data_IF_029160015511
#
_entry.id   IF_029160015511
#
_cell.length_a   1.000
_cell.length_b   1.000
_cell.length_c   1.000
_cell.angle_alpha   90.00
_cell.angle_beta   90.00
_cell.angle_gamma   90.00
#
_symmetry.space_group_name_H-M   'P 1'
#
loop_
_entity.id
_entity.type
_entity.pdbx_description
1 polymer ?
#
# COMPACT_ATOMS: atom_id res chain seq x y z
N UNK A 1 58.47 7.24 20.33
CA UNK A 1 57.20 8.54 20.22
C UNK A 1 56.71 7.65 18.78
N UNK A 2 55.23 7.12 18.99
CA UNK A 2 54.52 7.13 17.52
C UNK A 2 53.20 6.78 19.00
N UNK A 3 52.30 7.84 18.03
CA UNK A 3 50.75 8.05 18.99
C UNK A 3 49.68 7.36 17.87
N UNK A 4 49.24 6.04 18.34
CA UNK A 4 48.49 5.37 18.10
C UNK A 4 47.69 6.19 18.67
N UNK A 5 46.91 6.99 17.46
CA UNK A 5 45.47 7.65 17.63
C UNK A 5 44.19 6.10 17.89
N UNK A 6 43.84 6.15 19.35
CA UNK A 6 42.98 5.49 19.52
C UNK A 6 41.60 6.91 19.61
N UNK A 7 40.77 6.51 18.49
CA UNK A 7 39.81 7.32 18.39
C UNK A 7 39.09 6.77 19.11
N UNK A 8 38.56 7.25 20.79
CA UNK A 8 37.45 6.62 21.74
C UNK A 8 36.56 7.56 21.52
N UNK A 9 35.85 7.22 22.09
CA UNK A 9 34.05 7.76 22.75
C UNK A 9 33.58 8.82 22.05
N UNK A 10 31.97 8.40 21.92
CA UNK A 10 31.19 7.77 23.08
C UNK A 10 29.88 8.25 22.31
N UNK A 11 29.28 6.80 22.07
CA UNK A 11 27.93 6.63 21.16
C UNK A 11 27.00 7.14 22.12
N UNK A 12 26.12 8.14 22.02
CA UNK A 12 25.29 8.61 23.02
C UNK A 12 24.21 7.69 22.87
N UNK A 13 23.79 6.86 24.10
CA UNK A 13 22.22 5.98 24.03
C UNK A 13 21.14 6.38 24.10
N UNK A 14 21.56 7.85 22.88
CA UNK A 14 19.81 9.00 23.57
C UNK A 14 18.99 9.06 21.87
N UNK A 15 19.34 7.99 20.76
CA UNK A 15 18.38 8.07 19.80
C UNK A 15 17.30 6.71 19.95
N UNK A 16 16.33 7.21 20.29
CA UNK A 16 14.81 5.84 20.04
C UNK A 16 15.36 5.73 18.76
N UNK A 17 15.22 4.87 18.34
CA UNK A 17 15.28 4.06 17.07
C UNK A 17 14.14 4.00 16.47
N UNK A 18 13.55 4.80 14.99
CA UNK A 18 12.48 4.86 14.30
C UNK A 18 12.41 3.78 13.71
N UNK A 19 10.56 3.25 13.59
CA UNK A 19 10.42 2.38 12.42
C UNK A 19 9.01 2.73 12.01
N UNK A 20 9.25 2.41 10.46
CA UNK A 20 7.64 2.47 9.65
C UNK A 20 6.72 1.62 10.13
N UNK A 21 5.58 1.54 10.49
CA UNK A 21 4.79 0.49 10.69
C UNK A 21 4.45 -0.18 9.50
N UNK A 22 4.66 0.26 7.99
CA UNK A 22 4.38 -0.19 7.16
C UNK A 22 5.93 -0.62 6.12
N UNK A 23 6.83 0.26 6.05
CA UNK A 23 8.19 0.32 5.56
C UNK A 23 9.27 -0.99 6.53
N UNK A 24 9.38 -0.74 7.26
CA UNK A 24 10.39 -1.46 7.68
C UNK A 24 9.69 -3.05 8.09
N UNK A 25 8.99 -3.30 8.58
CA UNK A 25 7.85 -4.35 8.89
C UNK A 25 8.17 -5.41 7.53
N UNK A 26 7.62 -4.94 6.64
CA UNK A 26 6.99 -5.40 4.95
C UNK A 26 8.54 -5.97 4.62
N UNK A 27 9.59 -4.97 4.50
CA UNK A 27 10.32 -5.61 3.82
C UNK A 27 11.53 -6.22 4.79
N UNK A 28 11.47 -6.06 5.76
CA UNK A 28 12.46 -7.48 7.06
C UNK A 28 11.80 -8.09 6.71
N UNK A 29 10.47 -8.25 6.66
CA UNK A 29 9.84 -9.92 6.49
C UNK A 29 9.84 -10.64 5.33
N UNK A 30 10.08 -9.26 4.53
CA UNK A 30 10.27 -9.74 2.83
C UNK A 30 11.64 -10.65 2.53
N UNK A 31 12.66 -9.51 3.04
CA UNK A 31 13.70 -10.20 2.88
C UNK A 31 15.22 -9.11 4.10
N UNK A 32 15.36 -10.09 5.12
CA UNK A 32 16.11 -9.41 6.02
C UNK A 32 17.41 -8.91 5.65
N UNK A 33 18.10 -9.15 4.72
CA UNK A 33 19.47 -9.49 4.07
C UNK A 33 19.04 -7.96 3.42
N UNK A 34 17.94 -8.23 2.60
CA UNK A 34 17.50 -6.75 1.48
C UNK A 34 17.16 -5.55 2.41
N UNK A 35 16.31 -5.45 3.56
CA UNK A 35 16.13 -4.72 3.95
C UNK A 35 17.41 -4.00 4.89
N UNK A 36 18.57 -4.38 5.59
CA UNK A 36 19.59 -4.49 5.94
C UNK A 36 20.30 -4.05 4.73
N UNK A 37 20.31 -4.09 4.15
CA UNK A 37 21.56 -3.39 2.81
C UNK A 37 20.79 -1.85 2.36
N UNK A 38 19.25 -2.33 2.18
CA UNK A 38 18.41 -0.89 1.79
C UNK A 38 18.65 0.42 2.36
N UNK A 39 18.25 0.01 3.96
CA UNK A 39 18.02 0.90 4.95
C UNK A 39 19.28 1.14 5.60
N UNK A 40 20.15 0.76 5.60
CA UNK A 40 21.91 1.96 6.14
C UNK A 40 22.52 2.26 4.53
N UNK A 41 22.16 2.35 3.40
CA UNK A 41 22.44 2.94 2.77
C UNK A 41 21.75 3.79 1.90
N UNK A 42 20.48 4.27 2.19
CA UNK A 42 19.45 5.46 2.22
C UNK A 42 18.86 5.13 0.23
N UNK A 43 19.46 3.64 0.17
CA UNK A 43 18.97 3.29 -1.23
C UNK A 43 17.50 3.44 -1.94
N UNK A 44 17.10 3.95 -3.16
CA UNK A 44 15.91 4.18 -3.74
C UNK A 44 15.41 2.45 -3.71
N UNK A 45 13.86 2.03 -3.55
CA UNK A 45 13.39 0.95 -3.85
C UNK A 45 13.13 0.33 -5.50
N UNK A 46 13.39 -0.84 -5.48
CA UNK A 46 14.11 -1.50 -6.62
C UNK A 46 12.69 -1.39 -7.53
N UNK A 47 11.42 -1.53 -7.31
CA UNK A 47 10.54 -1.18 -8.09
C UNK A 47 9.88 -0.14 -8.48
N UNK A 48 10.23 0.66 -9.53
CA UNK A 48 9.82 2.05 -9.13
C UNK A 48 8.30 2.29 -10.46
N UNK A 49 7.78 1.31 -10.76
CA UNK A 49 6.33 1.16 -11.72
C UNK A 49 5.63 0.94 -10.37
N UNK A 50 5.83 0.26 -9.71
CA UNK A 50 4.41 -0.10 -8.50
C UNK A 50 4.46 1.44 -7.70
N UNK A 51 5.92 1.83 -7.35
CA UNK A 51 5.88 2.87 -6.18
C UNK A 51 5.26 3.98 -6.92
N UNK A 52 5.64 4.45 -8.79
CA UNK A 52 5.01 5.26 -8.94
C UNK A 52 3.42 4.90 -9.30
N UNK A 53 2.58 3.91 -9.23
CA UNK A 53 1.12 3.69 -9.20
C UNK A 53 0.78 3.98 -8.13
N UNK A 54 1.20 3.79 -7.16
CA UNK A 54 0.91 3.78 -5.70
C UNK A 54 0.74 5.24 -5.60
N UNK A 55 1.75 6.09 -5.40
CA UNK A 55 2.13 7.12 -5.48
C UNK A 55 0.89 8.64 -6.02
N UNK A 56 0.59 7.81 -7.36
CA UNK A 56 -0.06 8.60 -8.31
C UNK A 56 -1.71 8.26 -7.94
N UNK A 57 -1.93 7.51 -7.72
CA UNK A 57 -3.49 7.22 -7.51
C UNK A 57 -3.85 8.01 -5.63
N UNK A 58 -3.03 7.75 -4.31
CA UNK A 58 -2.85 8.64 -3.62
C UNK A 58 -2.51 10.12 -4.09
N UNK A 59 -1.99 10.77 -4.76
CA UNK A 59 -2.00 12.36 -5.13
C UNK A 59 -3.47 12.62 -5.95
N UNK A 60 -3.34 11.82 -6.43
CA UNK A 60 -5.08 12.03 -7.41
C UNK A 60 -6.54 12.05 -7.03
N UNK A 61 -6.24 11.34 -6.01
CA UNK A 61 -7.19 10.83 -5.02
C UNK A 61 -7.26 12.22 -3.89
N UNK A 62 -6.24 12.89 -3.55
CA UNK A 62 -6.00 13.61 -2.43
C UNK A 62 -6.34 15.00 -3.18
N UNK A 63 -5.63 15.48 -4.43
CA UNK A 63 -6.17 16.32 -4.89
C UNK A 63 -7.71 16.58 -5.76
N UNK A 64 -8.34 15.39 -5.84
CA UNK A 64 -9.59 15.29 -6.47
C UNK A 64 -10.49 15.24 -4.86
N UNK A 65 -9.82 15.12 -3.99
CA UNK A 65 -10.63 15.11 -2.54
C UNK A 65 -10.74 16.75 -2.57
N UNK A 66 -9.66 17.51 -2.42
CA UNK A 66 -9.23 18.93 -2.81
C UNK A 66 -10.43 19.70 -3.63
N UNK A 67 -9.99 19.51 -4.23
CA UNK A 67 -11.55 20.27 -5.35
C UNK A 67 -12.85 19.94 -4.96
N UNK A 68 -13.23 18.57 -4.97
CA UNK A 68 -14.54 18.17 -4.20
C UNK A 68 -14.85 19.07 -2.89
N UNK A 69 -14.33 19.07 -2.29
CA UNK A 69 -14.50 19.63 -0.79
C UNK A 69 -14.51 21.63 -0.96
N UNK A 70 -14.31 22.04 -2.09
CA UNK A 70 -14.14 23.20 -2.41
C UNK A 70 -15.44 23.81 -3.74
N UNK A 71 -15.71 22.77 -4.29
CA UNK A 71 -16.49 23.04 -5.53
C UNK A 71 -18.62 21.94 -5.25
N UNK A 72 -18.21 21.04 -4.54
CA UNK A 72 -19.43 20.10 -4.00
C UNK A 72 -19.46 19.34 -5.18
N UNK A 73 -19.11 19.52 -6.48
CA UNK A 73 -19.47 18.68 -7.72
C UNK A 73 -20.12 17.66 -7.78
N UNK A 74 -21.25 17.40 -7.80
CA UNK A 74 -22.21 15.49 -8.51
C UNK A 74 -20.78 14.91 -8.70
N UNK A 75 -21.22 13.71 -8.62
CA UNK A 75 -20.29 12.83 -9.60
C UNK A 75 -21.76 11.67 -10.33
N UNK A 76 -21.34 11.33 -11.85
CA UNK A 76 -19.52 11.46 -12.40
C UNK A 76 -18.73 12.71 -12.95
N UNK A 77 -17.50 12.91 -12.32
CA UNK A 77 -16.48 13.61 -13.24
C UNK A 77 -16.31 13.27 -14.28
N UNK A 78 -16.45 14.14 -15.08
CA UNK A 78 -15.91 13.96 -16.85
C UNK A 78 -14.26 13.83 -16.72
N UNK A 79 -14.04 12.66 -17.23
CA UNK A 79 -12.35 12.57 -17.30
C UNK A 79 -11.78 13.45 -17.91
N UNK A 80 -12.10 14.03 -18.84
CA UNK A 80 -10.86 14.63 -19.90
C UNK A 80 -10.89 16.10 -19.22
N UNK A 81 -12.00 16.46 -18.68
CA UNK A 81 -12.24 17.94 -18.31
C UNK A 81 -11.97 18.43 -17.03
N UNK A 82 -12.35 17.11 -15.84
CA UNK A 82 -11.83 17.24 -14.37
C UNK A 82 -10.89 16.43 -14.06
N UNK A 83 -10.58 15.06 -14.65
CA UNK A 83 -9.90 14.04 -13.74
C UNK A 83 -8.43 14.34 -14.47
N UNK A 84 -8.24 14.42 -15.51
CA UNK A 84 -6.71 14.49 -16.52
C UNK A 84 -6.01 15.40 -16.27
N UNK A 85 -7.00 17.09 -16.10
CA UNK A 85 -5.65 17.98 -15.21
C UNK A 85 -4.99 17.77 -14.65
N UNK A 86 -6.01 16.77 -13.61
CA UNK A 86 -5.10 16.31 -12.25
C UNK A 86 -4.32 15.07 -12.02
N UNK A 87 -4.64 14.72 -12.98
CA UNK A 87 -3.63 13.77 -13.50
C UNK A 87 -2.36 13.98 -14.27
N UNK A 88 -2.65 14.92 -14.37
CA UNK A 88 -1.30 15.76 -15.25
C UNK A 88 -0.54 16.33 -13.86
N UNK A 89 -1.12 17.32 -13.35
CA UNK A 89 -0.47 18.22 -12.20
C UNK A 89 0.44 16.87 -11.00
N UNK A 90 -0.06 15.90 -11.12
CA UNK A 90 0.30 14.71 -9.87
C UNK A 90 1.17 13.92 -10.63
N UNK A 91 1.24 13.69 -12.22
CA UNK A 91 2.47 13.01 -12.67
C UNK A 91 3.61 14.01 -12.64
N UNK A 92 3.53 15.74 -12.79
CA UNK A 92 4.74 16.34 -13.16
C UNK A 92 5.50 16.12 -11.74
N UNK A 93 4.62 15.99 -10.66
CA UNK A 93 5.21 16.11 -9.19
C UNK A 93 6.16 14.74 -9.10
N UNK A 94 5.85 13.63 -9.57
CA UNK A 94 6.00 12.46 -9.18
C UNK A 94 7.43 12.50 -10.40
N UNK A 95 7.71 13.28 -11.53
CA UNK A 95 9.11 13.19 -12.32
C UNK A 95 9.26 13.98 -11.99
N UNK A 96 9.15 15.38 -11.28
CA UNK A 96 10.60 15.31 -10.43
C UNK A 96 10.69 15.17 -9.26
N UNK A 97 10.37 14.34 -8.99
CA UNK A 97 11.13 13.16 -7.81
C UNK A 97 11.74 12.41 -8.34
N UNK A 98 11.79 12.30 -9.83
CA UNK A 98 12.34 10.86 -10.64
C UNK A 98 11.84 9.69 -10.15
N UNK A 99 10.42 9.56 -10.30
CA UNK A 99 9.42 8.41 -10.15
C UNK A 99 8.51 8.92 -11.89
N UNK A 100 8.93 7.60 -12.82
CA UNK A 100 7.95 8.49 -13.87
C UNK A 100 7.21 7.03 -14.84
N UNK A 101 6.09 7.27 -15.36
CA UNK A 101 5.40 6.02 -15.64
C UNK A 101 5.86 5.79 -17.15
N UNK A 102 5.70 4.32 -17.64
CA UNK A 102 6.09 4.01 -18.94
C UNK A 102 4.97 4.55 -19.32
N UNK A 103 4.64 4.59 -20.66
CA UNK A 103 4.16 5.18 -21.96
C UNK A 103 2.74 4.11 -22.12
N UNK A 104 2.89 2.80 -21.78
CA UNK A 104 2.02 1.79 -22.04
C UNK A 104 1.39 1.91 -20.53
N UNK A 105 1.40 2.30 -18.98
CA UNK A 105 0.44 2.79 -18.50
C UNK A 105 -0.20 4.13 -17.70
N UNK A 106 0.75 5.22 -18.33
CA UNK A 106 -0.18 6.33 -18.52
C UNK A 106 0.40 7.16 -19.81
N UNK A 107 -0.28 8.46 -20.03
CA UNK A 107 -0.23 8.92 -21.23
C UNK A 107 0.09 10.39 -20.88
N UNK A 108 1.39 10.68 -21.06
CA UNK A 108 1.73 12.32 -20.44
C UNK A 108 1.51 13.15 -21.60
N UNK A 109 0.17 13.04 -22.61
CA UNK A 109 0.50 13.80 -23.53
C UNK A 109 -0.77 15.49 -23.04
N UNK A 110 0.04 16.38 -23.55
CA UNK A 110 -0.71 17.34 -22.29
C UNK A 110 -1.19 18.83 -24.14
N UNK A 111 -0.61 18.10 -24.96
CA UNK A 111 -0.56 19.49 -26.23
C UNK A 111 -2.25 19.88 -26.81
N UNK A 112 -2.48 20.57 -27.19
CA UNK A 112 -3.32 21.13 -28.02
C UNK A 112 -3.99 20.06 -29.19
N UNK A 113 -2.77 19.67 -29.96
CA UNK A 113 -3.33 18.70 -31.49
C UNK A 113 -2.59 17.17 -31.24
N UNK A 114 -3.55 16.19 -31.15
CA UNK A 114 -3.35 14.71 -31.42
C UNK A 114 -2.30 14.06 -32.19
N UNK A 115 -1.76 15.27 -33.03
CA UNK A 115 -0.62 14.69 -34.08
C UNK A 115 0.73 14.96 -33.80
N UNK A 116 0.72 15.32 -32.11
CA UNK A 116 2.65 14.61 -31.95
C UNK A 116 3.01 13.32 -31.74
N UNK A 117 4.01 13.22 -32.18
CA UNK A 117 4.86 11.80 -31.50
C UNK A 117 4.35 11.64 -30.42
N UNK A 118 3.83 11.19 -29.58
CA UNK A 118 4.37 10.92 -27.94
C UNK A 118 4.74 9.85 -28.06
N UNK A 119 5.38 9.16 -26.80
CA UNK A 119 5.74 7.63 -26.44
C UNK A 119 4.74 6.96 -26.52
N UNK A 120 3.71 7.26 -26.29
CA UNK A 120 2.40 6.25 -26.46
C UNK A 120 2.05 5.45 -27.57
N UNK A 121 1.03 4.09 -27.09
CA UNK A 121 0.81 3.22 -28.15
C UNK A 121 0.61 3.34 -29.88
N UNK A 122 -0.18 4.72 -29.61
CA UNK A 122 -0.71 4.88 -31.18
C UNK A 122 -0.42 6.95 -31.06
N UNK A 123 -0.94 7.70 -32.15
CA UNK A 123 -1.28 8.85 -32.05
C UNK A 123 -2.72 9.42 -31.89
N UNK A 124 -3.51 8.66 -31.08
CA UNK A 124 -4.97 9.39 -30.87
C UNK A 124 -4.61 9.78 -28.99
N UNK A 125 -4.68 10.80 -29.01
CA UNK A 125 -4.05 11.35 -27.68
C UNK A 125 -5.45 12.56 -27.02
N UNK A 126 -5.66 12.66 -25.79
CA UNK A 126 -5.12 11.77 -24.87
C UNK A 126 -5.58 10.28 -24.60
N UNK A 127 -5.02 9.01 -24.42
CA UNK A 127 -5.19 8.12 -24.05
C UNK A 127 -5.29 7.97 -22.39
N UNK A 128 -7.06 7.08 -22.43
CA UNK A 128 -7.32 6.39 -21.24
C UNK A 128 -6.53 5.39 -20.52
N UNK A 129 -5.49 5.19 -20.62
CA UNK A 129 -4.78 3.81 -20.28
C UNK A 129 -5.10 3.56 -18.47
N UNK A 130 -4.78 2.29 -18.40
CA UNK A 130 -5.31 1.34 -17.33
C UNK A 130 -4.86 2.38 -16.05
N UNK A 131 -3.88 3.05 -15.91
CA UNK A 131 -3.52 3.92 -14.26
C UNK A 131 -4.86 5.13 -14.49
N UNK A 132 -5.12 5.84 -15.60
CA UNK A 132 -6.08 6.93 -15.69
C UNK A 132 -7.30 5.87 -15.70
N UNK A 133 -7.63 5.13 -16.27
CA UNK A 133 -8.95 4.13 -15.81
C UNK A 133 -9.41 3.91 -14.48
N UNK A 134 -8.43 3.81 -13.63
CA UNK A 134 -8.53 3.27 -12.30
C UNK A 134 -8.63 4.86 -11.40
N UNK A 135 -8.00 5.72 -11.73
CA UNK A 135 -7.70 6.68 -11.49
C UNK A 135 -9.28 7.32 -11.09
N UNK A 136 -10.16 7.37 -12.13
CA UNK A 136 -11.59 7.96 -12.86
C UNK A 136 -12.46 6.32 -11.75
N UNK A 137 -12.25 5.80 -12.06
CA UNK A 137 -13.21 4.66 -11.61
C UNK A 137 -13.03 4.57 -9.55
N UNK A 138 -12.13 5.29 -9.27
CA UNK A 138 -11.83 5.12 -8.12
C UNK A 138 -12.28 6.51 -7.42
N UNK A 139 -12.21 8.01 -7.97
CA UNK A 139 -13.30 9.18 -7.87
C UNK A 139 -14.55 9.02 -7.87
N UNK A 140 -14.83 8.44 -9.15
CA UNK A 140 -15.95 8.24 -9.80
C UNK A 140 -16.81 7.22 -8.34
N UNK A 141 -16.50 5.77 -8.79
CA UNK A 141 -17.73 4.71 -7.94
C UNK A 141 -17.08 4.79 -6.25
N UNK A 142 -15.52 5.21 -5.83
CA UNK A 142 -15.69 4.77 -4.05
C UNK A 142 -15.75 6.89 -4.20
N UNK A 143 -15.28 7.96 -4.45
CA UNK A 143 -15.30 8.83 -4.20
C UNK A 143 -16.43 9.08 -3.88
N UNK A 144 -17.32 9.41 -4.23
CA UNK A 144 -18.89 9.82 -4.30
C UNK A 144 -19.16 8.86 -3.19
N UNK A 145 -19.16 8.00 -2.64
CA UNK A 145 -19.37 7.66 -1.26
C UNK A 145 -18.56 7.67 0.45
N UNK A 146 -17.36 8.03 -0.25
CA UNK A 146 -16.20 8.00 0.52
C UNK A 146 -16.00 9.49 1.35
N UNK A 147 -15.73 10.37 -0.09
CA UNK A 147 -15.21 11.75 0.22
C UNK A 147 -16.78 12.65 0.95
N UNK A 148 -17.66 12.27 1.29
CA UNK A 148 -18.48 13.09 2.38
C UNK A 148 -18.01 12.55 3.57
N UNK A 149 -17.55 11.37 3.92
CA UNK A 149 -17.30 11.03 4.82
C UNK A 149 -15.57 11.54 5.53
N UNK A 150 -14.74 11.58 4.68
CA UNK A 150 -13.48 12.24 5.08
C UNK A 150 -13.60 13.44 6.17
N UNK A 151 -12.40 13.46 6.92
CA UNK A 151 -12.51 14.21 7.84
C UNK A 151 -10.92 14.99 7.62
N UNK A 152 -9.95 13.76 7.38
CA UNK A 152 -8.83 14.36 7.24
C UNK A 152 -8.09 13.75 6.19
N UNK A 153 -7.01 13.98 5.51
CA UNK A 153 -6.04 13.19 4.42
C UNK A 153 -4.55 13.41 4.69
N UNK A 154 -3.33 12.06 4.45
CA UNK A 154 -2.64 12.31 4.59
C UNK A 154 -1.46 12.38 6.40
N UNK A 155 -2.31 12.20 6.83
CA UNK A 155 -2.01 12.59 8.44
C UNK A 155 -1.29 11.40 9.02
N UNK A 156 -0.25 12.22 9.45
CA UNK A 156 1.32 11.74 9.87
C UNK A 156 0.83 11.19 11.49
N UNK A 157 1.51 10.28 11.74
CA UNK A 157 0.70 9.20 12.68
C UNK A 157 2.09 9.00 13.37
N UNK A 158 2.23 9.32 15.19
CA UNK A 158 3.83 8.57 15.50
C UNK A 158 3.19 8.26 17.11
N UNK A 159 3.84 7.11 17.66
CA UNK A 159 3.44 6.60 18.79
C UNK A 159 5.27 6.24 19.42
N UNK A 160 4.92 5.89 20.58
CA UNK A 160 6.63 5.12 21.22
C UNK A 160 5.84 3.87 22.37
N UNK A 161 6.90 3.17 21.66
CA UNK A 161 6.76 1.64 22.48
C UNK A 161 7.83 1.35 22.97
N UNK A 162 7.83 0.31 24.26
CA UNK A 162 9.08 -0.26 25.30
C UNK A 162 9.46 -1.36 24.72
N UNK A 163 10.78 -1.59 24.52
CA UNK A 163 11.67 -2.81 24.13
C UNK A 163 11.25 -3.62 25.39
N UNK A 164 11.35 -5.14 24.88
CA UNK A 164 11.40 -5.97 26.19
C UNK A 164 13.01 -6.19 27.03
N UNK A 165 14.06 -5.88 25.93
CA UNK A 165 15.16 -6.17 26.70
C UNK A 165 16.05 -5.05 26.52
N UNK A 166 16.62 -4.63 27.88
CA UNK A 166 17.83 -3.70 28.26
C UNK A 166 18.74 -3.97 27.89
N UNK A 167 19.51 -4.94 27.21
CA UNK A 167 20.40 -5.07 25.92
C UNK A 167 20.41 -4.01 24.93
N UNK A 168 19.65 -4.10 24.24
CA UNK A 168 19.24 -3.14 23.15
C UNK A 168 19.81 -1.84 23.08
N UNK A 169 20.28 -1.10 21.71
CA UNK A 169 20.76 0.32 22.18
C UNK A 169 19.71 1.10 22.82
N UNK A 170 17.95 0.89 22.84
CA UNK A 170 17.51 2.31 23.28
C UNK A 170 17.00 1.21 24.23
N UNK A 171 15.13 1.82 25.39
CA UNK A 171 14.42 0.88 25.85
C UNK A 171 13.16 1.07 25.42
N UNK A 172 13.17 1.64 24.29
CA UNK A 172 11.91 1.98 23.74
C UNK A 172 12.16 2.52 21.96
N UNK A 173 11.54 2.35 21.48
CA UNK A 173 11.48 2.95 19.95
C UNK A 173 9.93 3.90 19.42
N UNK A 174 10.22 4.29 18.12
CA UNK A 174 9.28 5.29 17.73
C UNK A 174 8.61 4.22 16.68
N UNK A 175 7.13 4.53 16.67
CA UNK A 175 6.59 3.94 15.51
C UNK A 175 5.99 5.24 14.73
N UNK A 176 6.19 4.91 13.68
CA UNK A 176 5.59 6.39 12.24
C UNK A 176 4.79 5.82 11.02
N UNK A 177 3.95 6.48 10.75
CA UNK A 177 3.13 5.86 9.62
C UNK A 177 2.32 7.49 9.12
N UNK A 178 2.22 6.93 8.02
CA UNK A 178 0.92 8.03 7.37
C UNK A 178 -0.51 7.51 7.24
N UNK A 179 -1.40 7.86 7.53
CA UNK A 179 -3.10 6.95 7.30
C UNK A 179 -3.61 7.98 6.26
N UNK A 180 -3.96 7.37 5.05
CA UNK A 180 -4.44 7.87 3.90
C UNK A 180 -5.51 8.97 3.94
N UNK A 181 -6.16 8.43 4.81
CA UNK A 181 -7.38 8.90 5.22
C UNK A 181 -8.18 8.72 6.49
N UNK A 182 -8.79 9.52 7.32
CA UNK A 182 -9.45 9.76 8.74
C UNK A 182 -10.99 10.01 8.21
N UNK A 183 -11.65 9.18 8.35
CA UNK A 183 -13.20 9.56 7.90
C UNK A 183 -14.21 9.32 9.44
N UNK A 184 -15.39 10.67 9.35
CA UNK A 184 -16.08 9.82 10.63
C UNK A 184 -17.31 9.09 10.52
N UNK A 185 -17.60 8.39 11.18
CA UNK A 185 -19.10 7.45 11.31
C UNK A 185 -20.18 8.28 11.26
N UNK A 186 -20.07 10.07 11.94
CA UNK A 186 -21.10 10.49 11.97
C UNK A 186 -22.27 10.73 10.77
N UNK A 187 -21.30 10.48 9.78
CA UNK A 187 -21.67 11.05 8.10
C UNK A 187 -22.80 9.76 7.95
N UNK A 188 -22.26 8.15 8.70
CA UNK A 188 -23.03 7.23 7.98
C UNK A 188 -24.44 6.99 8.20
N UNK A 189 -24.82 7.74 9.22
CA UNK A 189 -26.40 7.50 10.12
C UNK A 189 -27.00 8.50 8.74
N UNK A 190 -27.07 9.32 8.23
CA UNK A 190 -27.79 10.22 6.98
C UNK A 190 -27.34 9.48 6.05
N UNK A 191 -26.16 8.73 5.38
CA UNK A 191 -26.49 8.36 3.85
C UNK A 191 -27.25 6.54 3.96
N UNK A 192 -28.60 7.07 3.41
CA UNK A 192 -29.25 5.68 2.84
C UNK A 192 -28.67 5.31 2.02
N UNK A 193 -27.87 4.21 2.10
CA UNK A 193 -27.56 3.37 0.37
C UNK A 193 -26.33 3.59 0.02
N UNK A 194 -25.50 4.22 1.02
CA UNK A 194 -24.09 3.96 1.19
C UNK A 194 -23.43 2.83 1.19
N UNK A 195 -22.57 1.81 0.33
CA UNK A 195 -22.02 0.76 -0.10
C UNK A 195 -20.84 0.42 1.26
N UNK A 196 -19.91 2.12 1.69
CA UNK A 196 -19.11 1.82 2.63
C UNK A 196 -19.81 1.18 4.08
N UNK A 197 -20.71 2.43 4.36
CA UNK A 197 -21.30 2.18 5.53
C UNK A 197 -22.23 0.83 5.77
N UNK A 198 -22.51 0.32 4.54
CA UNK A 198 -23.34 -1.41 4.81
C UNK A 198 -22.26 -2.07 4.63
N UNK A 199 -21.09 -2.11 4.46
CA UNK A 199 -20.16 -2.91 4.53
C UNK A 199 -19.62 -2.57 5.96
N UNK A 200 -19.59 -1.42 6.55
CA UNK A 200 -19.26 -1.19 8.19
C UNK A 200 -19.98 -1.94 9.19
N UNK A 201 -21.45 -1.27 8.47
CA UNK A 201 -22.56 -2.41 9.47
C UNK A 201 -22.32 -3.95 9.40
N UNK A 202 -21.87 -4.51 8.49
CA UNK A 202 -21.76 -5.92 8.26
C UNK A 202 -20.95 -6.43 8.93
N UNK A 203 -19.98 -6.17 9.18
CA UNK A 203 -18.79 -6.07 9.47
C UNK A 203 -18.69 -5.94 11.15
N UNK A 204 -18.91 -4.85 11.76
CA UNK A 204 -19.01 -4.33 12.93
C UNK A 204 -19.75 -4.06 13.57
N UNK A 205 -20.75 -4.59 12.57
CA UNK A 205 -22.29 -4.01 13.43
C UNK A 205 -22.03 -2.79 14.08
N UNK A 206 -23.10 -2.35 14.64
CA UNK A 206 -23.41 -0.87 15.30
C UNK A 206 -21.81 -0.06 15.78
N UNK A 207 -21.20 0.83 15.45
CA UNK A 207 -19.97 1.60 16.26
C UNK A 207 -20.61 2.72 16.32
N UNK A 208 -20.21 3.36 17.77
CA UNK A 208 -20.33 4.41 18.56
C UNK A 208 -20.26 5.44 17.38
N UNK A 209 -21.46 6.77 17.46
CA UNK A 209 -21.38 8.22 16.93
C UNK A 209 -19.85 8.81 17.64
N UNK A 210 -19.47 9.72 16.57
CA UNK A 210 -18.41 10.03 16.95
C UNK A 210 -17.01 8.88 16.65
N UNK A 211 -17.41 7.90 16.33
CA UNK A 211 -16.21 7.20 16.01
C UNK A 211 -15.22 7.02 14.99
N UNK A 212 -14.02 6.88 14.85
CA UNK A 212 -13.57 7.55 13.80
C UNK A 212 -13.29 5.96 12.93
N UNK A 213 -12.78 5.90 11.55
CA UNK A 213 -12.50 5.32 10.61
C UNK A 213 -11.22 5.39 9.70
N UNK A 214 -10.16 4.67 10.11
CA UNK A 214 -9.00 4.65 9.02
C UNK A 214 -9.33 3.96 7.52
N UNK A 215 -9.13 4.98 6.84
CA UNK A 215 -8.75 4.44 5.22
C UNK A 215 -7.60 4.42 4.83
N UNK A 216 -7.19 3.03 3.71
CA UNK A 216 -6.05 3.11 3.16
C UNK A 216 -6.24 2.83 1.77
N UNK A 217 -5.68 3.16 0.75
CA UNK A 217 -5.88 2.67 -0.53
C UNK A 217 -4.64 2.01 -0.67
N UNK A 218 -5.19 1.06 -1.72
CA UNK A 218 -4.23 -0.09 -2.20
C UNK A 218 -4.37 0.20 -3.82
N UNK A 219 -3.30 0.48 -4.46
CA UNK A 219 -2.88 0.05 -5.69
C UNK A 219 -2.61 -0.87 -6.34
N UNK A 220 -3.04 -2.48 -5.86
CA UNK A 220 -3.06 -3.76 -6.20
C UNK A 220 -4.25 -4.39 -6.20
N UNK A 221 -4.55 -5.79 -6.63
CA UNK A 221 -5.03 -6.84 -6.30
C UNK A 221 -5.79 -7.05 -5.13
N UNK A 222 -7.23 -7.16 -4.32
CA UNK A 222 -7.08 -7.58 -3.19
C UNK A 222 -6.47 -9.47 -3.08
N UNK A 223 -5.69 -9.34 -2.29
CA UNK A 223 -4.84 -10.57 -2.36
C UNK A 223 -5.75 -11.87 -1.34
N UNK A 224 -5.66 -13.07 -2.16
CA UNK A 224 -6.20 -14.20 -1.56
C UNK A 224 -6.36 -14.61 -0.22
N UNK A 225 -6.93 -14.76 0.66
CA UNK A 225 -6.98 -15.22 1.74
C UNK A 225 -5.90 -15.66 2.79
N UNK A 226 -5.52 -16.73 1.62
CA UNK A 226 -3.79 -17.15 2.25
C UNK A 226 -2.42 -16.73 1.77
N UNK A 227 -2.29 -15.45 1.08
CA UNK A 227 -1.49 -15.45 0.08
C UNK A 227 -1.17 -14.15 1.73
N UNK A 228 0.71 -13.66 2.02
CA UNK A 228 1.04 -12.81 2.98
C UNK A 228 0.40 -11.65 3.25
N UNK A 229 0.07 -10.86 1.76
CA UNK A 229 0.41 -9.82 2.15
C UNK A 229 -1.77 -9.51 2.53
N UNK A 230 -2.67 -10.44 2.06
CA UNK A 230 -3.74 -10.00 3.19
C UNK A 230 -3.59 -10.10 4.31
N UNK A 231 -2.63 -10.74 5.14
CA UNK A 231 -2.64 -10.59 7.06
C UNK A 231 -1.58 -9.28 6.97
N UNK A 232 -0.40 -9.34 6.53
CA UNK A 232 0.02 -7.77 6.59
C UNK A 232 -0.52 -6.41 6.32
N UNK A 233 -1.74 -6.39 5.18
CA UNK A 233 -2.12 -5.02 4.91
C UNK A 233 -3.10 -4.77 6.51
N UNK A 234 -4.17 -5.91 6.97
CA UNK A 234 -4.29 -5.97 8.07
C UNK A 234 -3.70 -5.60 9.13
N UNK A 235 -2.53 -5.86 9.48
CA UNK A 235 -2.10 -5.54 10.76
C UNK A 235 -1.34 -4.57 10.30
N UNK A 236 -0.91 -4.42 9.25
CA UNK A 236 -0.31 -2.51 9.14
C UNK A 236 -1.64 -1.96 9.13
N UNK A 237 -2.90 -1.82 8.53
CA UNK A 237 -4.14 -0.65 9.18
C UNK A 237 -4.34 -0.43 10.78
N UNK A 238 -4.58 -1.78 11.50
CA UNK A 238 -4.90 -1.60 12.80
C UNK A 238 -3.24 -0.97 13.56
N UNK A 239 -2.24 -1.12 12.88
CA UNK A 239 -1.23 -0.19 13.55
C UNK A 239 -1.58 1.06 13.77
N UNK A 240 -1.83 2.27 12.27
CA UNK A 240 -2.44 2.73 11.84
C UNK A 240 -3.65 3.29 13.32
N UNK A 241 -4.45 2.57 13.57
CA UNK A 241 -6.01 2.60 14.19
C UNK A 241 -5.13 3.16 15.89
N UNK A 242 -3.99 1.82 16.04
CA UNK A 242 -3.46 2.55 17.40
C UNK A 242 -2.59 3.40 17.50
N UNK A 243 -2.20 4.15 16.14
CA UNK A 243 -1.52 5.41 16.15
C UNK A 243 -2.06 6.35 16.70
N UNK A 244 -3.36 6.22 15.85
CA UNK A 244 -4.55 7.55 15.56
C UNK A 244 -5.34 7.68 17.18
N UNK A 245 -5.36 5.99 18.29
CA UNK A 245 -5.88 5.97 19.33
C UNK A 245 -4.91 7.01 20.18
N UNK A 246 -3.84 7.00 20.19
CA UNK A 246 -2.78 7.35 20.57
C UNK A 246 -2.89 9.10 21.24
N UNK A 247 -2.91 9.76 19.93
CA UNK A 247 -3.71 11.28 19.75
C UNK A 247 -4.39 11.89 20.82
N UNK A 248 -4.01 12.74 21.39
CA UNK A 248 -4.28 13.57 22.10
C UNK A 248 -5.96 14.46 21.73
N UNK A 249 -6.93 13.80 22.09
CA UNK A 249 -8.46 14.28 21.56
C UNK A 249 -9.21 13.83 20.49
N UNK A 250 -8.01 13.24 19.75
CA UNK A 250 -8.86 12.07 18.65
C UNK A 250 -10.14 11.41 19.07
N UNK A 251 -11.14 11.16 18.59
CA UNK A 251 -11.91 9.87 19.11
C UNK A 251 -11.33 8.93 18.74
N UNK A 252 -12.32 7.74 18.93
CA UNK A 252 -11.37 5.90 19.19
C UNK A 252 -11.81 5.92 17.74
N UNK A 253 -10.65 5.10 17.07
CA UNK A 253 -11.19 4.29 15.24
C UNK A 253 -11.74 3.26 16.19
N UNK A 254 -13.02 2.64 15.05
CA UNK A 254 -12.99 1.57 15.30
C UNK A 254 -13.99 0.66 14.23
N UNK A 255 -12.88 0.91 13.10
CA UNK A 255 -12.96 0.22 11.86
C UNK A 255 -11.87 0.86 11.11
N UNK A 256 -11.52 -0.26 10.49
CA UNK A 256 -10.39 0.24 9.50
C UNK A 256 -11.48 -0.49 8.31
N UNK A 257 -10.72 0.59 7.03
CA UNK A 257 -11.11 0.21 5.61
C UNK A 257 -9.77 -0.05 4.83
N UNK A 258 -9.76 -0.90 4.31
CA UNK A 258 -8.69 -1.03 3.14
C UNK A 258 -9.43 -0.79 1.47
N UNK A 259 -8.88 -0.57 0.59
CA UNK A 259 -9.95 -0.25 -0.52
C UNK A 259 -8.69 -0.70 -1.87
N UNK A 260 -8.86 -1.85 -2.17
CA UNK A 260 -8.45 -2.26 -3.42
C UNK A 260 -8.31 -1.78 -4.62
N UNK A 261 -8.09 -0.75 -5.32
CA UNK A 261 -8.32 0.18 -6.55
C UNK A 261 -8.34 -0.86 -7.78
N UNK A 262 -7.39 -1.88 -7.94
CA UNK A 262 -7.66 -2.74 -8.96
C UNK A 262 -8.65 -3.00 -9.52
N UNK A 263 -9.50 -3.04 -8.59
CA UNK A 263 -11.01 -4.07 -8.38
C UNK A 263 -11.64 -3.39 -9.03
N UNK A 264 -11.77 -2.19 -9.29
CA UNK A 264 -12.55 -1.49 -9.92
C UNK A 264 -12.24 -1.52 -11.54
N UNK A 265 -11.32 -1.88 -11.48
CA UNK A 265 -10.99 -1.65 -13.21
C UNK A 265 -9.77 -3.24 -13.24
N UNK A 266 -10.49 -4.30 -13.35
CA UNK A 266 -9.52 -5.27 -13.36
C UNK A 266 -8.74 -5.42 -15.32
N UNK A 267 -7.14 -5.65 -14.59
CA UNK A 267 -6.69 -6.09 -16.03
C UNK A 267 -7.19 -7.68 -15.94
N UNK A 268 -6.51 -7.88 -17.55
CA UNK A 268 -6.55 -9.58 -17.77
C UNK A 268 -5.80 -10.19 -16.61
N UNK A 269 -4.47 -9.82 -16.38
CA UNK A 269 -3.85 -10.24 -15.35
C UNK A 269 -4.61 -10.99 -14.04
N UNK A 270 -4.94 -9.43 -13.87
CA UNK A 270 -6.15 -9.37 -12.46
C UNK A 270 -7.13 -10.56 -12.62
N UNK A 271 -7.95 -10.26 -14.01
CA UNK A 271 -8.94 -11.60 -14.04
C UNK A 271 -8.72 -12.66 -13.89
N UNK A 272 -7.24 -12.92 -14.29
CA UNK A 272 -6.66 -14.22 -14.36
C UNK A 272 -6.49 -15.05 -12.73
N UNK A 273 -5.74 -14.20 -12.40
CA UNK A 273 -5.68 -14.56 -10.98
C UNK A 273 -6.82 -14.75 -9.98
N UNK A 274 -7.86 -13.74 -10.31
CA UNK A 274 -8.85 -13.96 -9.22
C UNK A 274 -10.17 -15.53 -9.58
N UNK A 275 -9.75 -15.87 -10.87
CA UNK A 275 -10.50 -17.86 -11.48
C UNK A 275 -9.83 -18.48 -10.53
N UNK A 276 -8.59 -18.02 -10.55
CA UNK A 276 -7.20 -18.85 -9.43
C UNK A 276 -8.17 -19.30 -8.33
N UNK A 277 -7.65 -18.11 -7.85
CA UNK A 277 -8.35 -17.73 -6.27
C UNK A 277 -9.84 -17.91 -5.90
N UNK A 278 -10.64 -17.94 -6.74
CA UNK A 278 -12.04 -18.48 -7.18
C UNK A 278 -11.99 -20.07 -6.94
N UNK A 279 -11.18 -20.89 -7.90
CA UNK A 279 -11.53 -22.65 -7.69
C UNK A 279 -10.69 -22.92 -7.35
N UNK A 280 -9.63 -22.11 -5.69
CA UNK A 280 -9.25 -22.42 -5.22
C UNK A 280 -9.76 -22.21 -3.43
N UNK A 281 -10.97 -21.33 -3.55
CA UNK A 281 -11.96 -21.20 -2.46
C UNK A 281 -10.74 -19.85 -1.30
N UNK A 282 -9.71 -19.50 -2.31
CA UNK A 282 -8.80 -18.44 -1.16
C UNK A 282 -9.66 -17.14 -1.80
N UNK A 283 -10.70 -16.98 -2.08
CA UNK A 283 -11.30 -15.25 -1.98
C UNK A 283 -12.68 -15.31 -0.94
N UNK A 284 -12.81 -14.13 -0.31
CA UNK A 284 -14.00 -14.00 1.04
C UNK A 284 -14.93 -13.63 0.15
N UNK A 285 -15.04 -12.90 -1.01
CA UNK A 285 -15.98 -12.10 -2.04
C UNK A 285 -16.25 -12.84 -3.07
N UNK A 286 -17.50 -14.42 -3.29
CA UNK A 286 -17.44 -14.87 -4.58
C UNK A 286 -18.13 -14.42 -5.25
N UNK A 287 -18.12 -14.43 -6.48
CA UNK A 287 -19.10 -14.17 -7.78
C UNK A 287 -20.27 -14.69 -7.38
N UNK A 288 -21.43 -13.83 -8.17
CA UNK A 288 -22.82 -14.76 -8.47
C UNK A 288 -23.58 -14.11 -9.10
N UNK A 289 -24.62 -15.26 -9.79
CA UNK A 289 -25.30 -14.28 -10.73
C UNK A 289 -24.58 -14.24 -12.01
N UNK A 290 -24.91 -13.37 -12.61
CA UNK A 290 -23.81 -13.14 -14.19
C UNK A 290 -22.64 -12.81 -14.45
N UNK A 291 -22.04 -12.75 -13.02
CA UNK A 291 -20.31 -12.44 -12.80
C UNK A 291 -19.69 -13.57 -12.28
N UNK A 292 -20.99 -14.59 -12.07
CA UNK A 292 -20.45 -15.90 -11.93
C UNK A 292 -19.91 -17.11 -13.20
N UNK A 293 -21.31 -16.40 -13.86
CA UNK A 293 -21.15 -16.93 -15.29
C UNK A 293 -20.21 -16.72 -16.48
N UNK A 294 -19.31 -15.44 -15.90
CA UNK A 294 -18.85 -14.46 -16.91
C UNK A 294 -17.41 -14.92 -16.34
N UNK A 295 -16.93 -15.36 -15.23
CA UNK A 295 -15.86 -15.65 -14.50
C UNK A 295 -15.59 -16.89 -14.99
N UNK A 296 -16.70 -17.55 -15.27
CA UNK A 296 -16.59 -19.55 -15.46
C UNK A 296 -16.45 -19.53 -16.44
N UNK A 297 -16.97 -18.82 -17.74
CA UNK A 297 -16.42 -19.07 -19.27
C UNK A 297 -15.47 -19.05 -20.06
N UNK A 298 -14.18 -18.44 -18.89
CA UNK A 298 -12.80 -18.72 -19.42
C UNK A 298 -12.77 -17.05 -20.36
N UNK A 299 -11.97 -16.79 -20.20
CA UNK A 299 -11.53 -15.19 -20.72
C UNK A 299 -10.39 -15.48 -21.86
N UNK A 300 -11.25 -16.21 -22.93
CA UNK A 300 -10.39 -16.32 -24.57
C UNK A 300 -10.19 -14.92 -25.16
N UNK A 301 -11.29 -13.58 -24.85
CA UNK A 301 -11.53 -12.27 -25.48
C UNK A 301 -9.93 -11.20 -25.17
N UNK A 302 -10.19 -10.36 -26.38
CA UNK A 302 -9.29 -9.21 -26.58
C UNK A 302 -9.30 -8.33 -24.57
N UNK A 303 -10.24 -8.31 -24.34
CA UNK A 303 -10.78 -7.41 -23.05
C UNK A 303 -11.28 -8.23 -22.07
N UNK A 304 -11.18 -7.63 -20.83
CA UNK A 304 -11.31 -8.17 -19.53
C UNK A 304 -13.01 -8.41 -19.95
N UNK A 305 -14.18 -9.44 -18.53
CA UNK A 305 -15.16 -9.15 -18.83
C UNK A 305 -15.94 -8.47 -18.26
N UNK A 306 -16.81 -7.30 -18.46
CA UNK A 306 -17.61 -6.41 -17.86
C UNK A 306 -18.03 -6.84 -16.44
N UNK A 307 -17.03 -7.08 -15.38
CA UNK A 307 -18.15 -7.08 -13.83
C UNK A 307 -18.78 -6.12 -13.81
N UNK A 308 -19.75 -6.50 -12.87
CA UNK A 308 -21.42 -5.44 -12.20
C UNK A 308 -20.50 -4.82 -11.22
N UNK A 309 -21.16 -3.62 -11.35
CA UNK A 309 -19.83 -2.38 -10.29
C UNK A 309 -20.31 -3.06 -9.24
N UNK A 310 -21.38 -3.98 -8.44
CA UNK A 310 -21.70 -4.10 -7.58
C UNK A 310 -20.58 -5.29 -7.06
N UNK A 311 -20.23 -5.87 -7.74
CA UNK A 311 -19.00 -6.94 -7.37
C UNK A 311 -18.21 -6.36 -7.33
N UNK A 312 -17.60 -5.53 -8.31
CA UNK A 312 -16.67 -5.12 -8.02
C UNK A 312 -16.29 -4.00 -6.77
N UNK A 313 -17.51 -3.44 -6.29
CA UNK A 313 -17.63 -2.38 -5.15
C UNK A 313 -17.54 -3.55 -3.85
N UNK A 314 -17.88 -4.77 -4.12
CA UNK A 314 -17.98 -5.62 -3.12
C UNK A 314 -15.99 -6.39 -2.75
N UNK A 315 -15.65 -6.13 -3.86
CA UNK A 315 -14.22 -6.76 -4.17
C UNK A 315 -12.86 -5.52 -3.39
N UNK A 316 -13.59 -4.62 -3.97
CA UNK A 316 -12.75 -3.04 -3.72
C UNK A 316 -12.81 -2.81 -1.85
N UNK A 317 -13.60 -2.93 -1.23
CA UNK A 317 -13.88 -2.72 -0.22
C UNK A 317 -13.96 -4.05 0.80
N UNK A 318 -12.98 -4.07 1.76
CA UNK A 318 -12.32 -5.00 2.79
C UNK A 318 -12.71 -4.31 4.18
N UNK A 319 -13.30 -4.65 5.09
CA UNK A 319 -13.56 -3.65 6.30
C UNK A 319 -12.53 -4.70 7.19
N UNK A 320 -11.84 -3.70 8.60
CA UNK A 320 -11.43 -4.27 9.35
C UNK A 320 -12.06 -3.83 10.57
N UNK A 321 -12.10 -5.08 11.95
CA UNK A 321 -12.71 -4.05 12.90
C UNK A 321 -11.64 -3.91 13.83
N UNK A 322 -11.43 -2.95 14.30
CA UNK A 322 -10.83 -1.85 15.44
C UNK A 322 -10.95 -1.71 16.36
N UNK A 323 -10.73 -3.19 17.35
CA UNK A 323 -11.34 -3.07 18.63
C UNK A 323 -9.70 -3.63 19.54
N UNK A 324 -9.72 -3.66 21.17
CA UNK A 324 -8.50 -3.54 21.71
C UNK A 324 -7.33 -5.39 21.62
N UNK A 325 -8.20 -6.43 20.85
CA UNK A 325 -7.76 -7.47 20.74
C UNK A 325 -7.25 -7.41 19.72
N UNK A 326 -8.02 -7.14 18.30
CA UNK A 326 -7.49 -6.76 17.23
C UNK A 326 -6.23 -6.28 17.00
N UNK A 327 -6.20 -4.92 17.45
CA UNK A 327 -5.50 -4.30 17.84
C UNK A 327 -4.39 -4.39 18.43
N UNK A 328 -4.16 -5.04 19.47
CA UNK A 328 -3.13 -5.89 20.89
C UNK A 328 -2.30 -7.03 19.60
N UNK A 329 -3.05 -7.56 18.78
CA UNK A 329 -2.64 -8.88 17.40
C UNK A 329 -1.29 -8.17 16.98
N UNK A 330 -1.84 -6.89 16.66
CA UNK A 330 -1.35 -6.11 14.69
C UNK A 330 0.36 -5.68 16.29
N UNK A 331 -0.04 -5.06 17.27
CA UNK A 331 1.11 -4.18 17.71
C UNK A 331 1.86 -5.70 18.83
N UNK A 332 1.32 -7.13 18.81
CA UNK A 332 2.30 -7.81 19.60
C UNK A 332 3.42 -7.85 18.37
N UNK A 333 2.64 -8.46 17.27
CA UNK A 333 3.17 -8.99 15.62
C UNK A 333 4.86 -7.59 15.01
N UNK A 334 3.92 -6.46 15.48
CA UNK A 334 5.17 -5.35 14.85
C UNK A 334 6.37 -5.36 15.87
N UNK A 335 6.24 -5.67 17.45
CA UNK A 335 7.11 -5.88 18.51
C UNK A 335 7.47 -7.08 18.44
N UNK A 336 7.42 -8.18 18.05
CA UNK A 336 8.52 -9.14 17.65
C UNK A 336 9.19 -9.06 16.55
N UNK A 337 8.56 -8.47 15.42
CA UNK A 337 9.49 -7.56 14.03
C UNK A 337 10.65 -6.68 14.77
N UNK A 338 10.24 -5.66 15.55
CA UNK A 338 11.56 -4.73 16.12
C UNK A 338 12.42 -5.91 16.55
N UNK A 339 11.87 -6.38 17.54
CA UNK A 339 12.79 -7.32 18.41
C UNK A 339 13.78 -8.02 18.13
N UNK A 340 13.24 -8.51 16.57
CA UNK A 340 14.06 -9.57 15.76
C UNK A 340 15.62 -8.38 14.77
N UNK A 341 14.53 -7.53 14.69
CA UNK A 341 15.67 -6.01 14.25
C UNK A 341 16.76 -5.74 14.81
N UNK A 342 16.10 -5.02 16.21
CA UNK A 342 17.07 -4.83 17.45
C UNK A 342 18.26 -6.09 17.54
N UNK A 343 17.61 -7.23 17.72
CA UNK A 343 18.61 -8.41 18.13
C UNK A 343 19.60 -8.51 16.89
N UNK A 344 19.72 -8.54 16.01
CA UNK A 344 20.76 -8.30 14.56
C UNK A 344 21.39 -6.98 14.36
N UNK A 345 20.77 -5.80 14.79
CA UNK A 345 21.98 -4.57 15.13
C UNK A 345 22.90 -5.16 16.45
N UNK A 346 21.94 -5.76 17.48
CA UNK A 346 22.95 -6.02 18.21
C UNK A 346 24.17 -6.49 18.02
N UNK A 347 23.76 -8.42 17.67
CA UNK A 347 24.40 -9.01 16.96
C UNK A 347 25.80 -8.25 15.70
N UNK A 348 25.39 -7.86 14.82
CA UNK A 348 26.10 -7.15 14.05
C UNK A 348 27.16 -5.53 14.66
N UNK A 349 26.70 -5.07 15.83
CA UNK A 349 27.18 -4.35 17.08
C UNK A 349 28.65 -5.08 17.50
N UNK A 350 28.44 -6.46 17.66
CA UNK A 350 29.04 -7.23 18.46
C UNK A 350 30.64 -7.81 17.41
N UNK A 351 30.36 -7.65 16.06
CA UNK A 351 31.02 -7.75 15.23
C UNK A 351 30.88 -8.76 14.60
N UNK A 352 29.81 -9.39 14.30
CA UNK A 352 29.28 -10.43 13.30
C UNK A 352 29.36 -10.07 12.05
N UNK A 353 29.06 -10.79 10.84
CA UNK A 353 29.07 -10.62 9.54
C UNK A 353 27.52 -10.35 9.41
N UNK A 354 27.55 -9.47 8.31
CA UNK A 354 26.02 -8.75 8.01
C UNK A 354 25.62 -9.91 7.40
N UNK A 355 26.23 -10.94 6.59
CA UNK A 355 25.58 -12.39 6.00
C UNK A 355 25.51 -13.35 6.91
N UNK A 356 25.77 -13.21 7.73
CA UNK A 356 25.59 -14.72 9.22
C UNK A 356 24.29 -13.71 9.80
N UNK A 357 24.26 -12.67 9.87
CA UNK A 357 22.98 -12.16 11.44
C UNK A 357 22.10 -11.72 10.07
N UNK A 358 22.00 -11.24 9.38
CA UNK A 358 20.71 -10.67 8.14
C UNK A 358 20.44 -12.07 7.41
N UNK A 359 19.41 -12.78 7.59
CA UNK A 359 19.10 -13.80 6.61
C UNK A 359 18.54 -13.57 5.53
N UNK A 360 18.66 -13.38 4.10
CA UNK A 360 18.28 -14.10 3.06
C UNK A 360 16.95 -14.68 3.17
N UNK A 361 15.93 -13.87 1.99
CA UNK A 361 14.66 -15.22 2.27
C UNK A 361 14.30 -15.15 0.56
N UNK A 362 14.40 -16.11 0.12
CA UNK A 362 13.95 -16.51 -1.11
C UNK A 362 12.78 -15.83 -1.61
N UNK A 363 12.53 -15.80 -2.37
CA UNK A 363 11.36 -15.38 -3.30
C UNK A 363 11.36 -14.40 -4.33
N UNK A 364 11.20 -14.95 -5.32
CA UNK A 364 11.43 -14.79 -7.03
C UNK A 364 10.88 -13.68 -7.31
N UNK A 365 10.35 -12.75 -7.06
CA UNK A 365 9.85 -11.41 -7.57
C UNK A 365 10.50 -10.49 -7.01
N UNK A 366 10.95 -10.89 -5.18
CA UNK A 366 12.14 -9.87 -4.24
C UNK A 366 13.14 -10.35 -5.30
N UNK A 367 13.70 -11.00 -5.37
CA UNK A 367 14.80 -11.63 -5.75
C UNK A 367 15.35 -10.99 -6.77
N UNK A 368 14.43 -11.14 -8.11
CA UNK A 368 15.17 -10.75 -9.74
C UNK A 368 14.84 -9.22 -9.56
N UNK A 369 13.62 -8.30 -8.90
CA UNK A 369 14.12 -6.96 -8.41
C UNK A 369 15.42 -6.45 -7.66
N UNK A 370 16.03 -7.41 -6.74
CA UNK A 370 17.01 -6.74 -5.69
C UNK A 370 18.32 -6.51 -6.26
N UNK A 371 18.81 -5.51 -6.11
CA UNK A 371 19.94 -4.79 -6.62
C UNK A 371 21.27 -5.68 -6.03
N UNK A 372 21.26 -6.38 -4.73
CA UNK A 372 21.94 -7.57 -3.82
C UNK A 372 21.83 -8.49 -4.66
N UNK A 373 21.26 -8.80 -5.77
CA UNK A 373 21.75 -10.25 -6.05
C UNK A 373 23.11 -11.18 -6.01
N UNK A 374 23.37 -10.04 -6.93
CA UNK A 374 24.71 -10.91 -6.97
C UNK A 374 25.85 -11.38 -6.04
N UNK A 375 25.49 -10.93 -4.24
CA UNK A 375 26.38 -10.94 -3.40
C UNK A 375 25.36 -11.74 -2.67
N UNK A 376 24.05 -12.21 -2.78
CA UNK A 376 23.46 -12.95 -2.09
C UNK A 376 24.21 -14.28 -2.20
N UNK A 377 23.76 -14.75 -0.40
CA UNK A 377 24.57 -15.48 0.26
C UNK A 377 23.45 -17.26 -0.30
N UNK A 378 22.27 -16.53 -0.18
CA UNK A 378 21.34 -18.00 -0.53
C UNK A 378 21.36 -18.16 -1.88
N UNK A 379 21.54 -19.90 -2.00
CA UNK A 379 21.87 -20.89 -3.00
C UNK A 379 20.74 -20.47 -4.65
N UNK A 380 19.82 -20.32 -3.59
CA UNK A 380 18.38 -20.50 -4.75
C UNK A 380 18.22 -19.16 -5.68
N UNK A 381 18.96 -18.10 -5.02
CA UNK A 381 19.01 -16.62 -5.69
C UNK A 381 20.42 -16.79 -6.44
N UNK A 382 21.09 -17.59 -6.42
CA UNK A 382 22.47 -17.50 -7.22
C UNK A 382 22.45 -19.17 -8.36
N UNK A 383 21.35 -19.94 -8.36
CA UNK A 383 20.92 -21.12 -8.86
C UNK A 383 19.88 -20.33 -9.87
N UNK A 384 19.15 -19.57 -9.37
CA UNK A 384 18.40 -18.71 -10.61
C UNK A 384 18.90 -17.76 -11.69
N UNK A 385 20.58 -17.36 -11.04
CA UNK A 385 21.00 -16.10 -11.36
C UNK A 385 21.95 -17.00 -12.72
N UNK A 386 22.15 -18.22 -12.24
CA UNK A 386 23.31 -19.45 -13.09
C UNK A 386 22.03 -19.88 -14.41
N UNK A 387 20.94 -20.03 -14.28
CA UNK A 387 19.88 -20.50 -15.29
C UNK A 387 19.63 -19.50 -16.15
N UNK A 388 19.43 -18.08 -15.50
CA UNK A 388 18.83 -17.00 -16.35
C UNK A 388 20.04 -16.79 -17.60
N UNK A 389 21.29 -16.80 -17.00
CA UNK A 389 22.65 -16.53 -17.84
C UNK A 389 22.37 -17.34 -19.38
N UNK A 390 22.11 -18.53 -19.13
CA UNK A 390 21.77 -19.95 -19.93
C UNK A 390 20.47 -19.56 -21.63
N UNK A 391 19.96 -18.69 -21.02
CA UNK A 391 18.56 -17.91 -22.30
C UNK A 391 18.67 -17.07 -23.14
#
# INVERSE_FOLDING_TARGET
MSRLVRLGRTRTRDTIPEYSATGDVLAFRACGLQYRLYNRNRLPPSRPVQVWFGEFIHGVLEDALRLWQHQREPFPWDWQRKIRPIEIAVNRQLEALGLSASSTVFCRFEGPTPMQRGRCPDNLHPHKLLASQRAEAAINLVGRWLFPLMTEAEVRLRGTRRLSRTSFRAEAYSVTGVADVIASHRVLGEAGHNPIAQAIWDTCGHIPEGSEIIVDYKGMRRPAMDEPEWEAHRLQILTYAWLRNQQTGSPRVRACLLLYLNELVPSREDIRRLCEDIDRKGTDISPKGKDALLLRAGHTGRYPPALSEEFRLQRCIRVVPADDSTIGEALKYFDEVVQEIEARVEAETQGKLITEVWEPRFRLETCVACDFQAICPDSKVREHLRNGVRR
#
